data_IF_756919192292
#
_entry.id   IF_756919192292
#
_cell.length_a   1.000
_cell.length_b   1.000
_cell.length_c   1.000
_cell.angle_alpha   90.00
_cell.angle_beta   90.00
_cell.angle_gamma   90.00
#
_symmetry.space_group_name_H-M   'P 1'
#
loop_
_entity.id
_entity.type
_entity.pdbx_description
1 polymer ?
#
# COMPACT_ATOMS: atom_id res chain seq x y z
N UNK A 1 -19.14 4.80 2.35
CA UNK A 1 -17.89 4.33 3.26
C UNK A 1 -17.46 5.22 4.13
N UNK A 2 -17.30 4.12 5.69
CA UNK A 2 -16.68 5.40 6.62
C UNK A 2 -16.43 6.41 6.33
N UNK A 3 -16.43 7.00 7.65
CA UNK A 3 -16.46 8.45 7.49
C UNK A 3 -14.58 8.62 7.92
N UNK A 4 -14.30 8.65 7.29
CA UNK A 4 -12.80 8.96 6.46
C UNK A 4 -12.47 10.27 5.95
N UNK A 5 -11.01 10.60 6.14
CA UNK A 5 -10.82 11.91 5.41
C UNK A 5 -10.79 11.74 4.00
N UNK A 6 -11.34 12.69 2.73
CA UNK A 6 -10.81 12.47 1.59
C UNK A 6 -9.86 12.17 1.01
N UNK A 7 -8.57 12.63 1.91
CA UNK A 7 -7.14 12.09 1.45
C UNK A 7 -7.05 10.72 1.67
N UNK A 8 -7.28 9.95 2.84
CA UNK A 8 -7.55 8.85 3.28
C UNK A 8 -8.45 8.23 2.14
N UNK A 9 -9.39 8.56 2.00
CA UNK A 9 -10.52 7.50 0.94
C UNK A 9 -9.61 7.41 -0.72
N UNK A 10 -9.07 8.48 -0.71
CA UNK A 10 -8.00 8.37 -2.07
C UNK A 10 -6.81 7.58 -2.13
N UNK A 11 -5.98 7.21 -1.06
CA UNK A 11 -5.39 6.76 -0.47
C UNK A 11 -5.74 5.02 -1.25
N UNK A 12 -6.77 4.82 -0.33
CA UNK A 12 -7.65 3.12 -0.26
C UNK A 12 -8.11 3.34 -1.60
N UNK A 13 -8.91 4.18 -2.30
CA UNK A 13 -9.44 4.44 -3.65
C UNK A 13 -7.84 3.52 -4.54
N UNK A 14 -6.76 4.09 -4.57
CA UNK A 14 -5.46 3.66 -5.23
C UNK A 14 -4.81 2.45 -4.66
N UNK A 15 -5.08 2.12 -3.64
CA UNK A 15 -4.35 0.88 -3.12
C UNK A 15 -5.41 -0.20 -4.23
N UNK A 16 -6.69 0.18 -3.80
CA UNK A 16 -7.28 -1.18 -4.31
C UNK A 16 -7.98 -1.24 -5.44
N UNK A 17 -7.43 -0.41 -6.68
CA UNK A 17 -7.41 -0.60 -7.80
C UNK A 17 -6.48 -0.71 -8.17
N UNK A 18 -5.10 -0.33 -7.28
CA UNK A 18 -3.66 -0.49 -8.17
C UNK A 18 -3.05 0.88 -9.00
N UNK A 19 -4.18 1.41 -9.18
CA UNK A 19 -4.15 2.82 -9.98
C UNK A 19 -3.41 3.74 -9.12
N UNK A 20 -2.19 3.61 -9.02
CA UNK A 20 -1.13 4.34 -8.20
C UNK A 20 0.07 4.82 -8.78
N UNK A 21 1.04 5.37 -8.49
CA UNK A 21 2.77 6.20 -8.83
C UNK A 21 3.14 4.50 -8.61
N UNK A 22 3.03 3.39 -7.87
CA UNK A 22 4.01 2.48 -7.89
C UNK A 22 4.46 1.79 -9.50
N UNK A 23 5.67 1.40 -9.16
CA UNK A 23 6.15 0.52 -10.40
C UNK A 23 5.27 -0.22 -11.39
N UNK A 24 4.86 -0.94 -10.77
CA UNK A 24 3.98 -2.14 -11.13
C UNK A 24 2.81 -1.65 -12.14
N UNK A 25 2.25 -0.59 -12.02
CA UNK A 25 1.20 0.68 -12.74
C UNK A 25 2.88 1.72 -13.36
N UNK A 26 3.34 2.10 -13.22
CA UNK A 26 3.96 2.79 -14.25
C UNK A 26 4.49 2.00 -15.49
N UNK A 27 4.61 1.16 -14.69
CA UNK A 27 5.51 0.17 -15.54
C UNK A 27 4.58 -0.59 -17.13
N UNK A 28 3.41 -0.76 -16.60
CA UNK A 28 1.65 -1.25 -17.49
C UNK A 28 2.01 0.75 -18.19
N UNK A 29 2.20 1.68 -17.73
CA UNK A 29 2.36 2.73 -18.70
C UNK A 29 3.14 3.60 -19.75
N UNK A 30 4.25 1.93 -19.15
CA UNK A 30 5.69 2.50 -20.15
C UNK A 30 5.79 3.83 -19.63
N UNK A 31 5.78 4.62 -18.51
CA UNK A 31 6.50 5.09 -17.64
C UNK A 31 7.43 4.98 -16.41
N UNK A 32 7.86 3.81 -16.34
CA UNK A 32 8.87 3.37 -15.91
C UNK A 32 9.30 2.41 -16.12
N UNK A 33 10.78 1.58 -16.47
CA UNK A 33 11.91 0.65 -16.58
C UNK A 33 11.60 -0.69 -16.19
N UNK A 34 11.53 -0.88 -15.27
CA UNK A 34 10.89 -1.76 -14.22
C UNK A 34 9.75 -1.73 -13.50
N UNK A 35 8.71 -2.81 -13.62
CA UNK A 35 7.74 -3.16 -12.22
C UNK A 35 8.12 -3.43 -10.99
N UNK A 36 9.47 -3.96 -10.77
CA UNK A 36 10.08 -4.41 -9.83
C UNK A 36 10.45 -3.39 -8.56
N UNK A 37 10.09 -3.62 -7.23
CA UNK A 37 9.96 -3.14 -6.51
C UNK A 37 11.78 -2.93 -6.18
N UNK A 38 12.23 -1.81 -5.04
CA UNK A 38 13.74 -1.73 -4.63
C UNK A 38 14.51 -2.81 -4.54
N UNK A 39 13.00 -3.91 -3.39
CA UNK A 39 13.29 -5.06 -2.60
C UNK A 39 13.68 -6.11 -3.28
N UNK A 40 13.51 -6.01 -5.08
CA UNK A 40 13.84 -7.06 -6.20
C UNK A 40 13.44 -8.38 -5.56
N UNK A 41 12.25 -8.87 -4.44
CA UNK A 41 11.74 -10.18 -4.73
C UNK A 41 10.30 -10.23 -5.58
N UNK A 42 9.85 -9.13 -5.76
CA UNK A 42 8.97 -9.00 -6.97
C UNK A 42 8.15 -7.30 -7.43
N UNK A 43 7.48 -7.37 -8.37
CA UNK A 43 6.70 -6.45 -8.85
C UNK A 43 6.29 -5.46 -7.74
N UNK A 44 6.41 -4.21 -7.75
CA UNK A 44 6.10 -3.17 -6.73
C UNK A 44 4.18 -2.68 -6.65
N UNK A 45 3.35 -3.53 -6.15
CA UNK A 45 2.13 -3.72 -5.78
C UNK A 45 1.99 -3.15 -4.83
N UNK A 46 0.85 -2.69 -4.69
CA UNK A 46 -0.12 -2.61 -2.93
C UNK A 46 0.32 -3.92 -2.28
N UNK A 47 -0.23 -4.85 -3.02
CA UNK A 47 -0.20 -6.09 -2.55
C UNK A 47 0.58 -6.59 -1.54
N UNK A 48 1.94 -6.87 -2.80
CA UNK A 48 3.64 -6.90 -1.96
C UNK A 48 3.90 -5.86 -1.01
N UNK A 49 3.68 -4.21 -1.24
CA UNK A 49 4.19 -3.48 -0.08
C UNK A 49 3.27 -4.10 1.00
N UNK A 50 1.69 -4.01 1.22
CA UNK A 50 1.05 -3.92 2.26
C UNK A 50 1.67 -5.83 3.43
N UNK A 51 2.25 -6.94 2.58
CA UNK A 51 2.39 -8.01 2.99
C UNK A 51 3.46 -8.10 3.11
N UNK A 52 4.04 -8.42 2.15
CA UNK A 52 5.36 -8.94 1.62
C UNK A 52 7.07 -8.41 1.48
N UNK A 53 6.58 -7.00 0.80
CA UNK A 53 7.95 -6.45 0.76
C UNK A 53 9.05 -5.86 1.90
N UNK A 54 9.89 -6.52 2.27
CA UNK A 54 10.87 -6.53 2.82
C UNK A 54 11.56 -5.34 3.32
N UNK A 55 11.53 -4.49 2.29
CA UNK A 55 11.88 -2.94 3.12
C UNK A 55 10.67 -2.16 3.91
N UNK A 56 9.56 -2.96 3.71
CA UNK A 56 8.65 -2.21 4.80
C UNK A 56 8.52 -3.56 6.08
N UNK A 57 8.92 -3.93 6.55
CA UNK A 57 8.71 -4.87 7.03
C UNK A 57 8.31 -4.15 8.70
N UNK A 58 9.75 -3.53 9.01
CA UNK A 58 9.70 -2.40 10.28
C UNK A 58 8.31 -1.78 10.73
N UNK A 59 8.10 -0.73 9.30
CA UNK A 59 6.54 -0.17 9.18
C UNK A 59 5.23 -1.03 9.33
N UNK A 60 5.22 -2.26 9.18
CA UNK A 60 4.34 -3.26 8.95
C UNK A 60 4.13 -3.59 10.40
N UNK A 61 5.46 -4.25 11.28
CA UNK A 61 5.46 -4.50 12.21
C UNK A 61 4.99 -3.25 13.37
N UNK A 62 5.62 -1.93 12.88
CA UNK A 62 4.84 -0.99 13.95
C UNK A 62 3.21 -0.70 13.73
N UNK A 63 2.86 -1.00 12.85
CA UNK A 63 1.56 -0.96 12.20
C UNK A 63 0.64 -1.60 12.52
N UNK A 64 1.37 -2.88 12.20
CA UNK A 64 -0.07 -4.38 12.76
C UNK A 64 1.20 -5.19 13.19
N UNK A 65 1.33 -5.27 14.73
CA UNK A 65 2.74 -6.27 15.34
C UNK A 65 2.09 -7.59 15.61
N UNK A 66 0.51 -7.46 15.06
CA UNK A 66 0.08 -8.67 15.02
C UNK A 66 -0.04 -9.58 13.33
N UNK A 67 0.25 -8.62 12.56
CA UNK A 67 -0.15 -8.74 11.19
C UNK A 67 -1.42 -9.11 10.68
N UNK A 68 -1.79 -8.33 9.54
CA UNK A 68 -3.10 -7.88 9.03
C UNK A 68 -2.97 -9.18 8.08
N UNK A 69 -4.56 -9.47 7.55
CA UNK A 69 -4.76 -9.84 6.27
C UNK A 69 -4.74 -8.57 4.90
N UNK A 70 -4.95 -8.83 3.55
CA UNK A 70 -5.14 -8.10 2.78
C UNK A 70 -6.64 -7.17 2.87
N UNK A 71 -7.53 -8.01 3.04
CA UNK A 71 -8.73 -7.75 3.37
C UNK A 71 -9.33 -7.20 4.20
N UNK A 72 -8.23 -6.78 5.52
CA UNK A 72 -8.88 -6.09 6.29
C UNK A 72 -7.96 -4.92 5.98
N UNK A 73 -6.49 -4.61 5.70
CA UNK A 73 -6.15 -3.80 5.28
C UNK A 73 -6.73 -2.80 4.00
N UNK A 74 -7.10 -3.26 3.33
CA UNK A 74 -7.86 -2.50 2.47
C UNK A 74 -9.65 -2.25 2.47
N UNK A 75 -10.12 -3.15 3.03
CA UNK A 75 -11.70 -3.33 3.06
C UNK A 75 -11.90 -3.78 4.32
N UNK A 76 -11.55 -3.45 5.50
CA UNK A 76 -11.69 -3.38 6.89
C UNK A 76 -12.23 -2.97 7.66
N UNK A 77 -12.39 -2.41 9.09
CA UNK A 77 -13.03 -1.57 9.47
C UNK A 77 -12.45 -0.08 9.43
N UNK A 78 -13.00 0.94 9.81
CA UNK A 78 -12.76 2.38 9.69
C UNK A 78 -11.28 2.28 10.06
N UNK A 79 -11.05 2.02 11.53
CA UNK A 79 -9.42 1.89 12.73
C UNK A 79 -8.61 1.45 11.66
N UNK A 80 -8.99 0.35 11.23
CA UNK A 80 -7.98 -0.51 10.07
C UNK A 80 -7.67 -0.08 8.66
N UNK A 81 -8.43 0.51 8.24
CA UNK A 81 -8.07 1.48 6.72
C UNK A 81 -7.34 2.83 7.25
N UNK A 82 -7.66 3.58 8.42
CA UNK A 82 -6.88 4.75 8.99
C UNK A 82 -5.47 4.06 9.37
N UNK A 83 -5.24 3.37 10.14
CA UNK A 83 -4.00 2.80 9.72
C UNK A 83 -3.25 2.01 9.12
N UNK A 84 -3.97 1.59 7.79
CA UNK A 84 -3.51 1.62 6.63
C UNK A 84 -2.66 2.90 5.63
N UNK A 85 -3.87 3.75 5.92
CA UNK A 85 -3.43 5.27 5.31
C UNK A 85 -1.88 5.61 6.23
N UNK A 86 -2.35 5.46 7.35
CA UNK A 86 -0.92 5.85 8.43
C UNK A 86 0.52 4.99 7.73
N UNK A 87 0.22 3.68 7.75
CA UNK A 87 1.51 3.21 7.08
C UNK A 87 2.13 3.67 5.37
N UNK A 88 1.40 3.56 4.42
CA UNK A 88 1.49 4.36 3.36
C UNK A 88 2.05 5.91 3.38
N UNK A 89 1.77 6.54 4.97
CA UNK A 89 2.22 7.98 4.92
C UNK A 89 3.67 7.96 5.24
N UNK A 90 3.64 6.92 6.57
CA UNK A 90 5.22 6.52 7.24
C UNK A 90 5.99 6.23 6.12
N UNK A 91 5.91 4.89 5.09
CA UNK A 91 6.53 4.17 3.84
C UNK A 91 7.15 5.75 3.02
N UNK A 92 6.47 6.86 3.02
CA UNK A 92 6.64 8.10 1.80
C UNK A 92 6.01 7.57 0.39
N UNK A 93 5.66 6.30 0.54
CA UNK A 93 5.20 6.23 -0.88
C UNK A 93 4.16 7.31 -1.96
N UNK A 94 4.79 7.02 -2.87
CA UNK A 94 3.56 8.03 -4.02
C UNK A 94 2.37 7.02 -4.19
N UNK A 95 1.47 6.50 -3.54
CA UNK A 95 0.17 5.65 -4.28
C UNK A 95 -0.68 6.99 -4.94
#
# INVERSE_FOLDING_TARGET
MPNLQRHQQTILFRLRTGHCRLRAHMHRLGLSHTPNCPCETGPQTPEHILQTCPLHQEARTDHWPQGATLQEQLWGTKDSLILTTSFIQATKLEV
#
